data_IF_250563938107
#
_entry.id   IF_250563938107
#
_cell.length_a   1.000
_cell.length_b   1.000
_cell.length_c   1.000
_cell.angle_alpha   90.00
_cell.angle_beta   90.00
_cell.angle_gamma   90.00
#
_symmetry.space_group_name_H-M   'P 1'
#
loop_
_entity.id
_entity.type
_entity.pdbx_description
1 polymer ?
#
# COMPACT_ATOMS: atom_id res chain seq x y z
N UNK A 1 1.57 12.43 17.13
CA UNK A 1 1.86 13.83 16.80
C UNK A 1 0.37 14.25 16.64
N UNK A 2 0.26 16.15 17.20
CA UNK A 2 -0.60 16.04 17.92
C UNK A 2 -1.53 16.82 16.68
N UNK A 3 -1.52 16.72 15.46
CA UNK A 3 -2.49 16.25 13.98
C UNK A 3 -2.50 15.65 12.90
N UNK A 4 -1.92 14.26 13.46
CA UNK A 4 -2.42 13.20 12.66
C UNK A 4 -1.14 12.92 12.11
N UNK A 5 -0.41 13.84 11.79
CA UNK A 5 0.55 13.47 11.13
C UNK A 5 1.47 12.39 11.32
N UNK A 6 2.07 11.90 10.39
CA UNK A 6 3.71 10.51 10.31
C UNK A 6 4.49 11.37 10.95
N UNK A 7 5.36 10.57 11.28
CA UNK A 7 6.85 10.81 11.71
C UNK A 7 7.48 11.93 10.61
N UNK A 8 7.38 11.46 9.79
CA UNK A 8 7.89 12.55 8.45
C UNK A 8 6.76 13.53 7.62
N UNK A 9 5.32 13.81 8.76
CA UNK A 9 4.98 15.13 8.30
C UNK A 9 4.33 15.01 7.41
N UNK A 10 3.57 13.51 7.23
CA UNK A 10 3.01 13.13 6.04
C UNK A 10 1.35 12.88 6.91
N UNK A 11 0.48 13.13 6.24
CA UNK A 11 -0.91 13.31 6.64
C UNK A 11 -1.99 12.16 5.43
N UNK A 12 -2.62 11.79 6.11
CA UNK A 12 -3.71 11.03 5.36
C UNK A 12 -3.40 9.48 4.82
N UNK A 13 -1.91 8.98 5.58
CA UNK A 13 -1.39 7.41 5.53
C UNK A 13 -2.39 6.55 5.32
N UNK A 14 -3.24 6.50 6.18
CA UNK A 14 -3.93 5.60 7.06
C UNK A 14 -5.71 6.62 6.55
N UNK A 15 -6.50 5.88 5.61
CA UNK A 15 -7.86 6.36 5.34
C UNK A 15 -7.78 7.03 4.24
N UNK A 16 -8.75 8.23 3.57
CA UNK A 16 -9.15 8.83 2.93
C UNK A 16 -9.24 8.41 1.91
N UNK A 17 -8.24 7.97 1.06
CA UNK A 17 -8.34 7.60 -0.17
C UNK A 17 -6.83 6.39 -0.10
N UNK A 18 -7.49 5.17 -0.97
CA UNK A 18 -6.44 4.40 -1.50
C UNK A 18 -5.18 5.27 -2.68
N UNK A 19 -4.30 4.81 -2.44
CA UNK A 19 -3.14 5.33 -2.79
C UNK A 19 -2.53 4.48 -4.13
N UNK A 20 -2.59 4.94 -4.96
CA UNK A 20 -1.53 3.71 -6.23
C UNK A 20 -0.28 3.87 -5.45
N UNK A 21 0.61 2.60 -5.91
CA UNK A 21 2.05 2.46 -6.06
C UNK A 21 2.81 1.51 -7.47
N UNK A 22 3.55 2.06 -7.82
CA UNK A 22 4.37 1.15 -9.13
C UNK A 22 4.38 -0.13 -9.15
N UNK A 23 4.48 -0.93 -8.00
CA UNK A 23 4.37 -2.33 -7.90
C UNK A 23 2.97 -2.86 -8.28
N UNK A 24 3.66 -4.41 -8.74
CA UNK A 24 2.33 -4.88 -8.73
C UNK A 24 2.47 -6.06 -7.58
N UNK A 25 0.85 -6.05 -7.43
CA UNK A 25 0.21 -7.01 -6.41
C UNK A 25 0.39 -8.95 -6.62
N UNK A 26 1.66 -8.99 -5.39
CA UNK A 26 1.61 -10.62 -5.72
C UNK A 26 1.72 -10.62 -4.35
N UNK A 27 0.38 -11.75 -3.64
CA UNK A 27 0.67 -12.34 -2.16
C UNK A 27 1.78 -12.96 -1.48
N UNK A 28 2.65 -13.37 -2.32
CA UNK A 28 4.09 -14.23 -2.06
C UNK A 28 5.45 -13.40 -1.89
N UNK A 29 5.11 -12.31 -2.37
CA UNK A 29 6.34 -11.40 -2.94
C UNK A 29 7.58 -11.25 -2.03
N UNK A 30 6.91 -10.90 -0.71
CA UNK A 30 7.92 -10.95 0.63
C UNK A 30 8.82 -12.21 1.18
N UNK A 31 7.79 -13.15 0.41
CA UNK A 31 8.78 -14.41 0.74
C UNK A 31 10.11 -14.58 -0.30
N UNK A 32 10.26 -13.97 -1.56
CA UNK A 32 10.72 -13.77 -2.29
C UNK A 32 11.66 -12.26 -2.07
N UNK A 33 11.47 -11.39 -2.02
CA UNK A 33 11.29 -10.08 -2.43
C UNK A 33 13.35 -9.86 -1.92
N UNK A 34 13.80 -9.15 -2.44
CA UNK A 34 15.87 -9.17 -2.17
C UNK A 34 15.44 -7.39 -1.23
N UNK A 35 16.54 -7.68 -0.20
CA UNK A 35 16.35 -6.79 0.95
C UNK A 35 16.86 -5.32 0.23
N UNK A 36 17.21 -5.16 -0.68
CA UNK A 36 17.31 -3.48 -1.83
C UNK A 36 16.91 -3.20 -2.37
N UNK A 37 15.84 -2.12 -2.36
CA UNK A 37 14.96 -1.58 -3.37
C UNK A 37 13.94 -2.73 -3.59
N UNK A 38 13.18 -3.43 -3.33
CA UNK A 38 12.18 -4.28 -4.41
C UNK A 38 11.89 -3.39 -5.03
N UNK A 39 11.58 -3.79 -6.16
CA UNK A 39 10.52 -2.77 -7.32
C UNK A 39 9.10 -3.83 -7.53
N UNK A 40 9.07 -5.13 -6.97
CA UNK A 40 7.94 -5.88 -6.64
C UNK A 40 8.33 -6.56 -7.80
N UNK A 41 6.78 -7.68 -8.31
CA UNK A 41 7.37 -8.56 -9.02
C UNK A 41 7.43 -8.14 -10.55
N UNK A 42 8.12 -8.42 -11.56
CA UNK A 42 8.05 -7.75 -12.87
C UNK A 42 6.80 -8.10 -13.70
N UNK A 43 6.19 -8.93 -13.34
CA UNK A 43 4.50 -9.05 -14.28
C UNK A 43 3.64 -9.01 -13.10
N UNK A 44 2.56 -8.18 -13.66
CA UNK A 44 1.07 -8.62 -13.07
C UNK A 44 -0.19 -8.10 -13.20
N UNK A 45 -1.02 -8.97 -12.62
CA UNK A 45 -2.24 -8.20 -13.42
C UNK A 45 -2.78 -6.93 -12.49
N UNK A 46 -2.74 -6.97 -11.80
CA UNK A 46 -3.37 -5.85 -10.59
C UNK A 46 -1.85 -4.93 -9.85
N UNK A 47 -1.71 -3.65 -9.92
CA UNK A 47 -1.11 -3.02 -8.92
C UNK A 47 -1.25 -2.92 -7.56
N UNK A 48 -0.54 -3.06 -6.68
CA UNK A 48 -0.68 -2.73 -5.21
C UNK A 48 -1.38 -1.08 -4.87
N UNK A 49 -2.10 -1.38 -3.77
CA UNK A 49 -2.96 0.38 -3.24
C UNK A 49 -2.61 0.40 -2.23
N UNK A 50 -2.38 1.36 -1.16
CA UNK A 50 -1.94 1.64 0.16
C UNK A 50 -3.06 2.40 1.00
N UNK A 51 -2.54 2.42 2.06
CA UNK A 51 -3.69 3.64 3.14
C UNK A 51 -5.43 3.27 3.60
N UNK A 52 -5.67 2.33 2.69
CA UNK A 52 -7.37 2.13 2.62
C UNK A 52 -7.62 3.87 2.17
N UNK A 53 -9.45 3.68 2.27
CA UNK A 53 -10.29 4.59 2.05
C UNK A 53 -11.09 5.31 3.50
N UNK A 54 -11.96 6.23 2.83
CA UNK A 54 -13.21 6.62 4.15
C UNK A 54 -14.43 5.61 4.00
N UNK A 55 -14.00 4.30 2.75
CA UNK A 55 -14.99 3.21 2.46
C UNK A 55 -14.17 1.89 3.16
N UNK A 56 -13.30 1.77 3.70
CA UNK A 56 -12.50 0.93 3.61
C UNK A 56 -12.57 0.08 5.30
N UNK A 57 -12.71 -0.85 5.66
CA UNK A 57 -12.62 -1.88 6.98
C UNK A 57 -11.30 -1.15 7.77
N UNK A 58 -11.89 -1.27 9.05
CA UNK A 58 -10.25 -0.67 9.96
C UNK A 58 -9.08 -1.80 9.47
N UNK A 59 -9.47 -3.19 9.24
CA UNK A 59 -8.20 -3.98 8.75
C UNK A 59 -7.10 -3.35 7.68
N UNK A 60 -8.11 -2.48 6.92
CA UNK A 60 -7.35 -2.11 4.99
C UNK A 60 -6.62 -0.77 5.70
N UNK A 61 -6.79 0.16 7.02
CA UNK A 61 -6.29 1.49 7.35
C UNK A 61 -5.55 0.77 8.53
N UNK A 62 -4.23 0.11 8.05
CA UNK A 62 -3.05 -0.29 8.71
C UNK A 62 -1.96 0.32 7.65
N UNK A 63 -1.00 0.51 8.46
CA UNK A 63 0.36 0.93 7.70
C UNK A 63 1.09 -0.54 6.83
N UNK A 64 0.16 -1.54 7.56
CA UNK A 64 1.07 -2.76 6.52
C UNK A 64 0.76 -3.31 5.65
N UNK A 65 -1.28 -3.20 6.14
CA UNK A 65 -2.24 -3.18 4.84
C UNK A 65 -1.68 -3.18 3.12
N UNK A 66 -2.11 -3.50 2.39
CA UNK A 66 -1.97 -4.01 1.23
C UNK A 66 -2.91 -4.36 0.16
N UNK A 67 -3.72 -3.34 -0.58
CA UNK A 67 -4.94 -3.86 -1.46
C UNK A 67 -4.29 -3.90 -2.76
N UNK A 68 -5.12 -4.36 -3.25
CA UNK A 68 -4.91 -4.62 -4.98
C UNK A 68 -6.27 -4.10 -5.95
N UNK A 69 -5.63 -3.30 -7.23
CA UNK A 69 -7.05 -2.19 -7.84
C UNK A 69 -6.97 -2.31 -8.93
N UNK A 70 -7.07 -1.58 -9.73
CA UNK A 70 -7.42 -1.38 -11.16
C UNK A 70 -6.98 -2.77 -12.51
N UNK A 71 -7.22 -2.58 -13.28
CA UNK A 71 -6.55 -3.04 -14.64
C UNK A 71 -5.51 -2.34 -15.22
N UNK A 72 -4.14 -2.83 -15.58
CA UNK A 72 -3.01 -2.02 -16.09
C UNK A 72 -2.68 -2.99 -17.30
#
# INVERSE_FOLDING_TARGET
LPEGQSPSGLFNLSGNVREWVQDWYDAEYYSSSPDKNPKGPEIGILKVLRGGSWRSFDTDVRATSRGKGGIA
#
